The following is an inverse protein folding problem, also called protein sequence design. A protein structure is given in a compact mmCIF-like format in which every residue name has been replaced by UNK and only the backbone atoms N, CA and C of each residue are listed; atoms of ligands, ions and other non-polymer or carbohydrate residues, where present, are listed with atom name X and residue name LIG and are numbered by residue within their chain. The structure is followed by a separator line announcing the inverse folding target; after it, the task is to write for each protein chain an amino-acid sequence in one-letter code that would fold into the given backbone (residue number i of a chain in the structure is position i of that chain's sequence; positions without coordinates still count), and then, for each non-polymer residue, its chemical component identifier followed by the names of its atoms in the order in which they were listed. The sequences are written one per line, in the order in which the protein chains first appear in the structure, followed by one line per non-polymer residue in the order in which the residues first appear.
data_IF_874140976464
#
_entry.id   IF_874140976464
#
_cell.length_a   1.000
_cell.length_b   1.000
_cell.length_c   1.000
_cell.angle_alpha   90.00
_cell.angle_beta   90.00
_cell.angle_gamma   90.00
#
_symmetry.space_group_name_H-M   'P 1'
#
loop_
_entity.id
_entity.type
_entity.pdbx_description
1 polymer ?
#
# COMPACT_ATOMS: atom_id res chain seq x y z
N UNK A 1 -18.96 -0.56 -19.82
CA UNK A 1 -18.02 -1.12 -18.72
C UNK A 1 -17.05 -2.11 -19.30
N UNK A 2 -15.78 -1.93 -19.11
CA UNK A 2 -15.27 -3.09 -19.00
C UNK A 2 -14.82 -3.96 -18.06
N UNK A 3 -14.75 -5.22 -18.01
CA UNK A 3 -14.69 -6.10 -16.50
C UNK A 3 -13.32 -6.46 -16.48
N UNK A 4 -12.75 -6.24 -15.61
CA UNK A 4 -11.66 -7.17 -15.61
C UNK A 4 -11.70 -8.65 -15.58
N UNK A 5 -11.36 -10.02 -16.27
CA UNK A 5 -11.34 -10.83 -15.58
C UNK A 5 -11.23 -11.37 -14.45
N UNK A 6 -11.56 -12.19 -13.78
CA UNK A 6 -11.21 -12.70 -12.32
C UNK A 6 -9.93 -13.25 -12.10
N UNK A 7 -9.20 -13.99 -13.06
CA UNK A 7 -8.42 -14.31 -12.30
C UNK A 7 -7.47 -13.81 -12.50
N UNK A 8 -7.27 -12.22 -13.45
CA UNK A 8 -6.58 -11.18 -13.33
C UNK A 8 -6.72 -10.61 -12.42
N UNK A 9 -7.69 -10.48 -11.45
CA UNK A 9 -8.52 -9.76 -10.44
C UNK A 9 -7.73 -10.22 -9.01
N UNK A 10 -7.39 -11.24 -9.12
CA UNK A 10 -6.98 -12.79 -8.32
C UNK A 10 -5.37 -12.70 -7.95
N UNK A 11 -5.13 -12.67 -9.25
CA UNK A 11 -3.33 -13.09 -9.40
C UNK A 11 -3.03 -11.60 -9.22
N UNK A 12 -3.69 -10.73 -9.39
CA UNK A 12 -3.13 -9.15 -8.82
C UNK A 12 -3.41 -8.73 -7.17
N UNK A 13 -4.34 -10.02 -6.55
CA UNK A 13 -5.06 -9.34 -5.57
C UNK A 13 -6.15 -8.10 -5.36
N UNK A 14 -6.35 -7.52 -6.45
CA UNK A 14 -7.21 -6.86 -6.35
C UNK A 14 -8.36 -6.83 -5.31
N UNK A 15 -8.97 -5.59 -5.13
CA UNK A 15 -9.91 -5.48 -3.76
C UNK A 15 -11.31 -4.34 -4.24
N UNK A 16 -11.82 -4.52 -3.91
CA UNK A 16 -13.03 -3.19 -4.22
C UNK A 16 -12.49 -2.45 -3.65
N UNK A 17 -12.65 -1.03 -4.16
CA UNK A 17 -12.06 -0.09 -3.57
C UNK A 17 -10.33 0.44 -4.30
N UNK A 18 -9.94 -0.23 -5.09
CA UNK A 18 -8.32 -0.01 -5.14
C UNK A 18 -9.17 0.48 -6.64
N UNK A 19 -7.82 1.79 -6.93
CA UNK A 19 -7.97 2.11 -8.17
C UNK A 19 -7.13 1.88 -9.16
N UNK A 20 -7.43 1.95 -10.38
CA UNK A 20 -6.45 1.49 -11.66
C UNK A 20 -5.64 3.00 -12.10
N UNK A 21 -4.55 2.68 -12.41
CA UNK A 21 -4.31 4.02 -13.33
C UNK A 21 -3.84 3.03 -15.08
N UNK A 22 -4.64 3.73 -15.95
CA UNK A 22 -4.52 2.82 -17.04
C UNK A 22 -3.04 4.03 -17.84
N UNK A 23 -2.23 3.08 -18.53
CA UNK A 23 -1.52 3.85 -19.37
C UNK A 23 -1.40 3.21 -20.86
N UNK A 24 -1.07 4.37 -22.33
CA UNK A 24 -1.17 3.55 -23.57
C UNK A 24 0.52 3.50 -23.57
N UNK A 25 0.26 2.03 -24.29
CA UNK A 25 1.90 1.82 -24.69
C UNK A 25 2.37 2.25 -26.32
N UNK A 26 2.70 3.23 -26.78
CA UNK A 26 2.48 3.63 -28.22
C UNK A 26 3.71 2.72 -28.79
N UNK A 27 2.84 2.47 -29.58
CA UNK A 27 3.45 1.33 -30.83
C UNK A 27 3.16 -0.28 -30.62
N UNK A 28 2.12 -0.65 -29.78
CA UNK A 28 1.61 -1.97 -29.19
C UNK A 28 0.24 -1.61 -29.05
N UNK A 29 -0.53 -2.69 -29.04
CA UNK A 29 -1.71 -3.18 -28.65
C UNK A 29 -2.23 -3.46 -27.13
N UNK A 30 -1.05 -3.36 -26.50
CA UNK A 30 -1.10 -3.31 -25.50
C UNK A 30 -1.29 -2.49 -24.39
N UNK A 31 -1.59 -2.35 -23.02
CA UNK A 31 -2.10 -1.49 -22.09
C UNK A 31 -2.01 -1.67 -20.81
N UNK A 32 -0.71 -1.10 -20.27
CA UNK A 32 -0.46 -0.81 -18.38
C UNK A 32 -1.14 -0.53 -18.03
N UNK A 33 -1.13 -1.16 -16.93
CA UNK A 33 -2.56 -1.19 -15.49
C UNK A 33 -1.31 -1.14 -14.32
N UNK A 34 -1.54 0.15 -13.69
CA UNK A 34 -1.08 0.25 -12.51
C UNK A 34 -2.06 -0.09 -11.44
N UNK A 35 -1.89 -1.21 -10.46
CA UNK A 35 -3.24 -1.52 -9.02
C UNK A 35 -2.37 -0.25 -8.00
N UNK A 36 -3.39 0.89 -7.87
CA UNK A 36 -3.25 1.32 -6.88
C UNK A 36 -3.72 1.08 -5.46
N UNK A 37 -3.73 0.62 -4.53
CA UNK A 37 -4.39 0.02 -3.14
C UNK A 37 -4.82 1.38 -2.33
N UNK A 38 -5.96 0.76 -1.94
CA UNK A 38 -6.83 2.32 -0.86
C UNK A 38 -6.01 2.33 -0.04
N UNK A 39 -5.99 3.60 0.57
CA UNK A 39 -5.24 3.96 1.78
C UNK A 39 -5.02 2.96 3.41
N UNK A 40 -6.16 2.02 3.67
CA UNK A 40 -6.48 1.33 4.50
C UNK A 40 -5.06 0.15 4.20
N UNK A 41 -5.24 -0.38 3.00
CA UNK A 41 -4.18 -1.20 2.55
C UNK A 41 -2.52 -0.83 2.34
N UNK A 42 -2.28 0.32 1.89
CA UNK A 42 -1.19 0.92 2.10
C UNK A 42 -0.65 1.16 3.64
N UNK A 43 -1.52 1.49 4.49
CA UNK A 43 -1.07 1.57 5.83
C UNK A 43 -0.74 0.64 6.10
N UNK A 44 -1.50 -0.86 6.09
CA UNK A 44 -0.98 -2.13 6.30
C UNK A 44 0.08 -2.47 5.74
N UNK A 45 0.11 -2.11 4.26
CA UNK A 45 2.14 -2.75 3.82
C UNK A 45 2.83 -1.56 4.27
N UNK A 46 2.66 -0.50 4.99
CA UNK A 46 3.87 -0.08 5.69
C UNK A 46 3.72 -0.26 6.78
N UNK A 47 3.18 -0.69 7.72
CA UNK A 47 2.84 -0.80 9.19
C UNK A 47 4.34 -2.16 9.18
N UNK A 48 5.46 -1.83 10.31
CA UNK A 48 6.94 -2.37 10.81
C UNK A 48 7.52 -2.33 9.74
N UNK A 49 7.45 -1.72 8.35
CA UNK A 49 8.45 -1.42 7.36
C UNK A 49 9.52 -0.34 7.85
N UNK A 50 8.89 0.44 8.56
CA UNK A 50 10.10 1.66 9.09
C UNK A 50 11.12 0.74 9.96
N UNK A 51 10.50 -0.19 11.01
CA UNK A 51 11.21 -1.10 12.18
C UNK A 51 12.51 -1.05 11.90
N UNK A 52 13.08 -1.40 10.83
CA UNK A 52 14.34 -2.31 9.87
C UNK A 52 15.25 -0.68 9.82
N UNK A 53 15.20 0.94 10.05
CA UNK A 53 15.89 1.93 9.92
C UNK A 53 16.01 2.32 11.02
N UNK A 54 15.91 1.68 11.89
CA UNK A 54 15.75 2.24 13.24
C UNK A 54 15.80 1.05 14.64
N UNK A 55 16.39 -0.03 14.35
CA UNK A 55 16.80 -1.49 15.59
C UNK A 55 16.72 -1.11 16.65
N UNK A 56 17.27 -0.68 17.30
CA UNK A 56 17.71 -0.46 18.30
C UNK A 56 17.39 0.93 19.60
N UNK A 57 16.22 1.97 17.93
CA UNK A 57 15.20 2.82 18.94
C UNK A 57 13.65 2.44 18.88
N UNK A 58 13.08 2.23 19.97
CA UNK A 58 11.59 2.32 20.34
C UNK A 58 10.58 3.38 20.32
N UNK A 59 10.74 4.64 19.11
CA UNK A 59 10.39 5.89 19.36
C UNK A 59 9.34 6.29 19.97
N UNK A 60 8.02 4.50 20.00
CA UNK A 60 6.79 4.56 20.63
C UNK A 60 6.98 4.07 22.43
N UNK A 61 8.08 4.04 22.49
CA UNK A 61 7.83 3.77 23.70
C UNK A 61 8.44 4.79 24.50
N UNK A 62 9.61 5.55 23.58
CA UNK A 62 10.11 6.82 24.24
C UNK A 62 8.97 7.93 24.67
N UNK A 63 7.89 7.82 23.32
CA UNK A 63 6.96 8.70 23.45
C UNK A 63 5.91 8.30 24.84
N UNK A 64 5.68 7.19 25.31
CA UNK A 64 5.12 6.36 26.43
C UNK A 64 5.58 7.42 27.62
N UNK A 65 7.30 6.83 27.87
CA UNK A 65 7.76 7.03 28.63
C UNK A 65 7.79 8.60 28.93
N UNK A 66 8.12 9.44 27.90
CA UNK A 66 7.67 11.15 27.89
C UNK A 66 6.64 11.47 28.82
N UNK A 67 5.47 10.86 27.99
CA UNK A 67 4.21 11.35 28.53
C UNK A 67 3.49 10.51 29.97
N UNK A 68 4.28 9.59 30.02
CA UNK A 68 4.16 9.40 31.99
C UNK A 68 5.06 10.37 33.03
N UNK A 69 6.12 10.91 32.41
CA UNK A 69 6.96 11.28 33.10
C UNK A 69 6.21 12.85 33.44
N UNK A 70 5.54 13.48 32.16
CA UNK A 70 5.38 15.11 31.85
C UNK A 70 3.59 14.88 32.77
N UNK A 71 3.13 13.40 33.19
CA UNK A 71 1.76 13.95 34.17
C UNK A 71 1.47 13.64 35.52
#
# INVERSE_FOLDING_TARGET
MITIPAEVGRHYGIKPGYRLDWQVVDGTDEIRVRVIPDRAELARRLLGKGRHFSPDRNAVQELVEERAADG
#
